data_IF_935038201526
#
_entry.id   IF_935038201526
#
_cell.length_a   1.000
_cell.length_b   1.000
_cell.length_c   1.000
_cell.angle_alpha   90.00
_cell.angle_beta   90.00
_cell.angle_gamma   90.00
#
_symmetry.space_group_name_H-M   'P 1'
#
loop_
_entity.id
_entity.type
_entity.pdbx_description
1 polymer ?
#
# COMPACT_ATOMS: atom_id res chain seq x y z
N UNK A 1 -30.94 4.40 3.04
CA UNK A 1 -30.90 5.14 2.23
C UNK A 1 -31.91 5.96 1.61
N UNK A 2 -33.53 5.46 1.96
CA UNK A 2 -34.29 5.97 0.93
C UNK A 2 -35.44 6.42 1.73
N UNK A 3 -35.03 7.01 2.80
CA UNK A 3 -36.03 7.95 3.96
C UNK A 3 -36.00 8.81 4.56
N UNK A 4 -34.72 10.00 4.45
CA UNK A 4 -34.37 11.33 4.85
C UNK A 4 -34.36 12.09 4.05
N UNK A 5 -35.14 13.08 4.70
CA UNK A 5 -35.49 14.50 4.00
C UNK A 5 -34.27 15.38 4.50
N UNK A 6 -33.48 15.67 5.16
CA UNK A 6 -32.80 16.50 5.90
C UNK A 6 -30.72 15.95 5.49
N UNK A 7 -30.12 15.78 4.61
CA UNK A 7 -29.41 15.33 4.15
C UNK A 7 -28.79 16.47 3.13
N UNK A 8 -27.49 17.36 3.73
CA UNK A 8 -26.59 18.04 3.56
C UNK A 8 -25.26 17.17 3.16
N UNK A 9 -24.69 17.34 1.72
CA UNK A 9 -23.67 17.11 1.00
C UNK A 9 -22.89 17.81 1.06
N UNK A 10 -21.83 18.03 1.57
CA UNK A 10 -20.19 18.68 2.05
C UNK A 10 -19.40 18.08 0.77
N UNK A 11 -19.18 18.68 -0.24
CA UNK A 11 -18.04 18.53 -1.22
C UNK A 11 -16.85 18.25 -0.36
N UNK A 12 -16.49 17.07 -0.03
CA UNK A 12 -14.99 17.70 0.56
C UNK A 12 -14.17 16.76 -0.46
N UNK A 13 -13.20 17.68 -1.14
CA UNK A 13 -12.20 16.76 -2.06
C UNK A 13 -10.89 16.54 -1.27
N UNK A 14 -11.60 14.93 -0.21
CA UNK A 14 -10.56 14.30 -0.21
C UNK A 14 -10.43 13.13 -0.95
N UNK A 15 -9.28 12.91 -1.98
CA UNK A 15 -9.37 12.10 -2.90
C UNK A 15 -9.48 10.87 -2.44
N UNK A 16 -10.82 9.80 -1.77
CA UNK A 16 -11.32 9.06 -1.95
C UNK A 16 -11.81 8.38 -3.02
N UNK A 17 -10.90 8.04 -3.77
CA UNK A 17 -11.44 6.89 -4.93
C UNK A 17 -11.37 5.99 -4.46
N UNK A 18 -12.32 5.32 -4.38
CA UNK A 18 -12.67 3.13 -3.84
C UNK A 18 -11.40 2.77 -4.30
N UNK A 19 -10.43 3.02 -4.01
CA UNK A 19 -8.64 2.38 -4.08
C UNK A 19 -8.43 1.34 -3.18
N UNK A 20 -8.71 0.42 -4.11
CA UNK A 20 -8.28 -1.24 -3.29
C UNK A 20 -7.26 -1.50 -3.56
N UNK A 21 -6.41 -1.30 -3.10
CA UNK A 21 -5.38 -2.31 -3.30
C UNK A 21 -3.77 -0.90 -2.93
N UNK A 22 -2.82 -2.10 -2.25
CA UNK A 22 -1.10 -1.36 -2.37
C UNK A 22 -0.56 -1.27 -3.64
N UNK A 23 -1.44 -1.85 -4.65
CA UNK A 23 -0.91 -1.25 -5.93
C UNK A 23 -1.17 0.35 -6.39
N UNK A 24 -2.00 0.97 -6.36
CA UNK A 24 -2.65 2.22 -6.48
C UNK A 24 -1.66 2.96 -5.55
N UNK A 25 -1.34 2.85 -4.37
CA UNK A 25 -0.13 3.09 -3.53
C UNK A 25 1.10 2.92 -4.21
N UNK A 26 1.31 2.36 -4.93
CA UNK A 26 2.76 2.09 -5.69
C UNK A 26 2.94 2.92 -7.24
N UNK A 27 1.21 2.90 -7.85
CA UNK A 27 1.22 4.07 -9.04
C UNK A 27 1.54 5.30 -8.84
N UNK A 28 0.85 6.13 -7.18
CA UNK A 28 0.97 7.33 -7.04
C UNK A 28 2.13 7.73 -6.27
N UNK A 29 3.24 6.32 -6.39
CA UNK A 29 4.28 6.65 -5.59
C UNK A 29 5.44 6.69 -6.08
N UNK A 30 6.85 7.91 -5.86
CA UNK A 30 7.66 8.10 -6.99
C UNK A 30 8.60 6.79 -6.86
N UNK A 31 8.65 6.21 -8.55
CA UNK A 31 9.45 4.65 -8.45
C UNK A 31 10.88 5.05 -8.96
N UNK A 32 11.96 4.17 -8.48
CA UNK A 32 13.19 4.42 -8.94
C UNK A 32 13.28 3.65 -10.30
N UNK A 33 14.47 3.97 -11.45
CA UNK A 33 14.56 2.76 -12.62
C UNK A 33 14.18 1.59 -12.88
N UNK A 34 14.27 0.70 -11.43
CA UNK A 34 13.76 -0.90 -11.25
C UNK A 34 12.58 -0.87 -11.11
N UNK A 35 11.35 0.54 -10.96
CA UNK A 35 10.32 0.20 -10.86
C UNK A 35 9.71 -0.20 -9.39
N UNK A 36 10.86 0.37 -8.32
CA UNK A 36 10.63 0.22 -7.12
C UNK A 36 9.90 1.64 -6.37
N UNK A 37 9.49 1.51 -5.54
CA UNK A 37 8.37 2.53 -4.90
C UNK A 37 9.46 2.21 -2.96
N UNK A 38 9.56 3.06 -2.67
CA UNK A 38 10.70 2.99 -1.60
C UNK A 38 10.32 4.05 -0.19
N UNK A 39 10.20 3.67 0.75
CA UNK A 39 9.55 4.61 1.82
C UNK A 39 9.66 4.18 3.07
N UNK A 40 11.08 5.39 3.47
CA UNK A 40 11.23 5.21 5.00
C UNK A 40 13.09 4.37 4.92
N UNK A 41 13.20 4.07 5.90
CA UNK A 41 14.84 2.89 6.06
C UNK A 41 14.77 1.47 5.45
N UNK A 42 14.60 1.90 4.12
CA UNK A 42 15.05 0.47 3.01
C UNK A 42 15.92 0.32 2.24
N UNK A 43 16.41 -1.20 2.56
CA UNK A 43 17.88 -1.21 1.20
C UNK A 43 17.30 -2.49 0.90
N UNK A 44 17.13 -2.23 -0.43
CA UNK A 44 17.11 -2.89 -1.67
C UNK A 44 18.26 -3.36 -2.56
N UNK A 45 18.35 -4.80 -2.49
CA UNK A 45 19.50 -5.18 -3.53
C UNK A 45 19.06 -6.34 -4.94
N UNK A 46 19.28 -5.48 -5.87
CA UNK A 46 17.95 -6.66 -7.17
C UNK A 46 17.19 -7.25 -6.85
N UNK A 47 16.09 -5.71 -6.19
CA UNK A 47 14.96 -5.57 -6.27
C UNK A 47 13.95 -5.14 -7.45
N UNK A 48 12.94 -5.37 -7.65
CA UNK A 48 12.44 -5.12 -9.08
C UNK A 48 10.87 -4.21 -8.82
N UNK A 49 10.16 -3.67 -9.41
CA UNK A 49 8.85 -3.67 -9.39
C UNK A 49 7.82 -3.53 -7.95
N UNK A 50 8.87 -3.15 -6.78
CA UNK A 50 8.44 -3.77 -5.69
C UNK A 50 7.81 -2.37 -4.57
N UNK A 51 7.17 -2.11 -3.77
CA UNK A 51 6.59 -1.68 -2.92
C UNK A 51 7.36 -1.78 -1.77
N UNK A 52 8.27 -0.98 -1.06
CA UNK A 52 8.28 -1.18 0.20
C UNK A 52 7.99 0.17 1.21
N UNK A 53 7.42 -0.09 2.21
CA UNK A 53 7.05 1.06 3.15
C UNK A 53 7.93 0.11 4.51
N UNK A 54 8.41 0.80 4.86
CA UNK A 54 9.51 1.02 6.12
C UNK A 54 9.16 2.31 7.35
N UNK A 55 8.41 2.29 8.37
CA UNK A 55 8.15 3.21 9.53
C UNK A 55 8.95 2.99 10.69
N UNK A 56 9.42 2.29 11.48
CA UNK A 56 9.74 1.67 12.74
C UNK A 56 10.97 0.88 11.87
N UNK A 57 11.16 0.11 11.30
CA UNK A 57 12.60 -0.98 11.25
C UNK A 57 13.01 -0.65 9.99
N UNK A 58 14.47 -1.24 9.67
CA UNK A 58 15.28 -1.15 8.29
C UNK A 58 14.48 -2.31 7.78
N UNK A 59 14.07 -2.43 6.80
CA UNK A 59 13.57 -3.20 5.75
C UNK A 59 14.32 -3.70 4.81
N UNK A 60 15.27 -4.47 4.39
CA UNK A 60 16.28 -4.84 3.56
C UNK A 60 15.68 -6.36 2.91
N UNK A 61 15.94 -6.00 0.94
CA UNK A 61 14.99 -6.34 0.51
C UNK A 61 16.06 -7.34 -0.81
N UNK A 62 16.61 -8.69 -1.25
CA UNK A 62 17.37 -8.87 -1.68
C UNK A 62 16.91 -9.96 -2.85
N UNK A 63 16.70 -9.85 -4.34
CA UNK A 63 16.99 -10.61 -5.31
C UNK A 63 14.94 -10.85 -5.13
N UNK A 64 14.35 -9.80 -4.94
CA UNK A 64 12.35 -10.18 -4.73
C UNK A 64 12.15 -8.98 -6.06
N UNK A 65 10.89 -9.39 -6.29
CA UNK A 65 10.51 -8.88 -7.36
C UNK A 65 8.73 -9.14 -7.04
N UNK A 66 7.85 -7.78 -8.02
CA UNK A 66 6.73 -7.33 -7.95
C UNK A 66 5.78 -7.66 -6.41
N UNK A 67 6.88 -7.79 -5.10
CA UNK A 67 6.20 -7.27 -3.81
C UNK A 67 5.69 -6.31 -3.28
N UNK A 68 4.56 -6.05 -2.35
CA UNK A 68 4.60 -5.07 -1.61
C UNK A 68 4.91 -5.40 -0.04
N UNK A 69 5.48 -4.80 0.43
CA UNK A 69 5.97 -4.94 1.67
C UNK A 69 5.31 -3.47 2.64
N UNK A 70 5.24 -3.89 3.80
CA UNK A 70 4.41 -3.18 4.54
C UNK A 70 5.22 -3.79 5.85
N UNK A 71 5.87 -2.42 6.57
CA UNK A 71 6.56 -2.60 7.94
C UNK A 71 5.45 -1.86 8.56
N UNK A 72 5.24 -1.76 10.11
CA UNK A 72 4.42 -1.27 10.66
C UNK A 72 4.74 -1.62 12.10
N UNK A 73 4.59 -0.93 12.97
CA UNK A 73 4.60 -1.69 14.65
C UNK A 73 4.14 -2.18 15.11
N UNK A 74 3.07 -2.68 14.31
CA UNK A 74 2.28 -3.79 14.78
C UNK A 74 2.63 -5.15 14.20
N UNK A 75 2.36 -4.67 12.92
CA UNK A 75 2.45 -5.86 12.04
C UNK A 75 3.67 -5.92 10.35
N UNK A 76 3.78 -7.17 9.88
CA UNK A 76 4.88 -6.54 8.77
C UNK A 76 3.38 -7.75 8.06
N UNK A 77 3.14 -6.84 6.50
CA UNK A 77 2.53 -7.78 5.58
C UNK A 77 3.62 -7.82 4.29
N UNK A 78 3.83 -9.02 3.74
CA UNK A 78 4.32 -8.98 2.48
C UNK A 78 3.27 -9.71 1.70
N UNK A 79 2.67 -8.85 0.11
CA UNK A 79 2.27 -9.54 -0.35
C UNK A 79 2.57 -9.82 -1.62
N UNK A 80 2.37 -10.62 -2.64
CA UNK A 80 2.43 -10.00 -4.40
C UNK A 80 1.70 -8.76 -4.70
N UNK A 81 2.37 -7.66 -5.82
CA UNK A 81 1.20 -6.26 -5.72
C UNK A 81 0.20 -7.12 -6.42
N UNK A 82 -0.12 -7.78 -7.38
CA UNK A 82 -1.23 -8.68 -7.90
C UNK A 82 -2.21 -8.89 -7.13
N UNK A 83 -1.85 -9.74 -5.65
CA UNK A 83 -2.77 -10.24 -4.61
C UNK A 83 -3.28 -9.42 -3.81
N UNK A 84 -2.46 -8.07 -4.20
CA UNK A 84 -2.72 -6.89 -2.77
C UNK A 84 -3.69 -6.48 -2.66
N UNK A 85 -4.72 -6.73 -3.35
CA UNK A 85 -6.83 -6.34 -2.78
C UNK A 85 -7.05 -7.51 -2.22
N UNK A 86 -6.51 -8.71 -1.80
CA UNK A 86 -7.09 -9.69 -1.05
C UNK A 86 -6.47 -9.56 0.34
N UNK A 87 -5.56 -8.27 0.74
CA UNK A 87 -4.96 -7.81 2.25
C UNK A 87 -6.38 -7.62 2.89
N UNK A 88 -7.73 -7.19 2.35
CA UNK A 88 -8.73 -6.15 2.75
C UNK A 88 -9.41 -7.62 3.72
N UNK A 89 -9.38 -8.66 2.76
CA UNK A 89 -9.90 -10.68 3.13
C UNK A 89 -9.11 -10.68 4.62
N UNK A 90 -8.61 -10.82 4.96
CA UNK A 90 -7.58 -10.85 6.15
C UNK A 90 -7.13 -9.77 7.32
N UNK A 91 -7.41 -8.61 6.79
CA UNK A 91 -7.31 -7.73 8.12
C UNK A 91 -8.46 -6.90 8.69
N UNK A 92 -9.31 -7.52 8.75
CA UNK A 92 -10.76 -7.16 8.98
C UNK A 92 -11.46 -7.53 10.24
N UNK A 93 -10.22 -8.45 10.79
CA UNK A 93 -10.59 -9.26 12.08
C UNK A 93 -8.94 -9.84 13.41
N UNK A 94 -9.09 -8.68 13.50
CA UNK A 94 -8.41 -9.01 15.28
C UNK A 94 -8.70 -7.83 15.73
#
# INVERSE_FOLDING_TARGET
MEHTKDAVVVPMDAGWNDVGGFEALWEVSQQDENGNAFKGDVKAVDTKNTLVFGEDKLVATVGVENLVIVNTKDAVLVAHKNESQKVKSHCAAA
#
